data_IF_581620399394
#
_entry.id   IF_581620399394
#
_cell.length_a   1.000
_cell.length_b   1.000
_cell.length_c   1.000
_cell.angle_alpha   90.00
_cell.angle_beta   90.00
_cell.angle_gamma   90.00
#
_symmetry.space_group_name_H-M   'P 1'
#
loop_
_entity.id
_entity.type
_entity.pdbx_description
1 polymer ?
#
# COMPACT_ATOMS: atom_id res chain seq x y z
N UNK A 1 -2.70 -9.02 5.19
CA UNK A 1 -2.90 -10.76 5.07
C UNK A 1 -1.85 -10.97 4.40
N UNK A 2 -1.57 -12.58 4.90
CA UNK A 2 -0.41 -13.30 4.37
C UNK A 2 -0.77 -13.77 2.80
N UNK A 3 -0.39 -13.07 1.66
CA UNK A 3 -0.84 -13.98 0.70
C UNK A 3 -0.22 -15.02 0.49
N UNK A 4 -0.71 -16.03 0.17
CA UNK A 4 -0.64 -17.48 -0.04
C UNK A 4 -0.27 -17.59 -1.69
N UNK A 5 0.87 -17.98 -1.86
CA UNK A 5 1.42 -18.29 -3.22
C UNK A 5 0.62 -19.27 -4.00
N UNK A 6 0.52 -19.04 -5.27
CA UNK A 6 -0.29 -19.65 -6.31
C UNK A 6 0.14 -21.12 -6.38
N UNK A 7 -0.04 -22.26 -6.10
CA UNK A 7 0.22 -23.68 -7.04
C UNK A 7 0.03 -23.02 -8.53
N UNK A 8 0.72 -24.20 -9.59
CA UNK A 8 0.67 -24.52 -10.78
C UNK A 8 -1.10 -25.31 -11.03
N UNK A 9 -1.69 -25.86 -9.84
CA UNK A 9 -2.69 -26.57 -10.19
C UNK A 9 -3.65 -25.67 -10.01
N UNK A 10 -3.63 -24.54 -9.30
CA UNK A 10 -4.24 -23.36 -8.59
C UNK A 10 -4.61 -22.38 -9.79
N UNK A 11 -3.64 -21.93 -10.57
CA UNK A 11 -3.67 -21.16 -11.65
C UNK A 11 -4.43 -21.91 -12.78
N UNK A 12 -3.94 -23.09 -13.14
CA UNK A 12 -5.11 -23.97 -13.64
C UNK A 12 -6.31 -24.13 -13.99
N UNK A 13 -6.74 -24.25 -12.80
CA UNK A 13 -8.09 -24.21 -12.15
C UNK A 13 -8.79 -22.85 -12.72
N UNK A 14 -7.99 -21.79 -11.80
CA UNK A 14 -8.70 -20.74 -12.37
C UNK A 14 -8.36 -20.00 -13.92
N UNK A 15 -7.52 -20.34 -14.43
CA UNK A 15 -7.71 -20.54 -16.20
C UNK A 15 -8.72 -20.90 -16.71
N UNK A 16 -8.93 -22.19 -16.38
CA UNK A 16 -9.47 -23.42 -16.82
C UNK A 16 -8.41 -23.73 -17.96
N UNK A 17 -7.27 -24.18 -17.69
CA UNK A 17 -6.77 -24.46 -18.93
C UNK A 17 -6.27 -25.60 -17.96
N UNK A 18 -5.55 -26.60 -18.29
CA UNK A 18 -4.30 -27.91 -18.24
C UNK A 18 -3.05 -27.36 -17.95
N UNK A 19 -2.65 -28.20 -16.45
CA UNK A 19 -0.95 -27.58 -15.98
C UNK A 19 -0.24 -27.75 -17.07
N UNK A 20 -0.43 -28.56 -17.78
CA UNK A 20 0.41 -28.70 -18.99
C UNK A 20 0.66 -27.13 -19.60
N UNK A 21 -0.55 -26.63 -20.08
CA UNK A 21 -0.66 -25.11 -20.73
C UNK A 21 0.00 -23.93 -19.85
N UNK A 22 -0.11 -24.50 -18.26
CA UNK A 22 0.59 -23.26 -17.57
C UNK A 22 1.97 -23.55 -17.53
N UNK A 23 2.34 -25.04 -17.66
CA UNK A 23 3.92 -24.98 -17.87
C UNK A 23 4.69 -24.48 -18.82
N UNK A 24 3.74 -24.36 -19.97
CA UNK A 24 4.33 -24.12 -21.02
C UNK A 24 4.71 -23.00 -20.91
N UNK A 25 3.69 -21.97 -20.67
CA UNK A 25 3.44 -20.21 -20.39
C UNK A 25 5.06 -19.67 -19.61
N UNK A 26 5.52 -21.00 -18.95
CA UNK A 26 6.72 -20.83 -18.06
C UNK A 26 7.76 -20.76 -19.04
N UNK A 27 7.81 -22.05 -19.78
CA UNK A 27 8.86 -22.26 -20.45
C UNK A 27 8.71 -21.03 -21.90
N UNK A 28 7.70 -20.61 -22.13
CA UNK A 28 7.75 -19.80 -23.20
C UNK A 28 8.18 -18.30 -22.79
N UNK A 29 8.54 -18.17 -21.37
CA UNK A 29 8.78 -16.61 -20.27
C UNK A 29 7.53 -15.95 -20.13
N UNK A 30 6.56 -16.46 -21.03
CA UNK A 30 4.88 -15.56 -20.64
C UNK A 30 4.52 -15.61 -18.89
N UNK A 31 5.01 -16.54 -18.59
CA UNK A 31 4.81 -16.18 -16.81
C UNK A 31 5.88 -16.63 -16.27
N UNK A 32 5.96 -15.83 -15.49
CA UNK A 32 7.50 -15.76 -14.12
C UNK A 32 6.88 -16.13 -13.02
N UNK A 33 7.61 -17.70 -12.56
CA UNK A 33 7.36 -18.07 -11.14
C UNK A 33 8.02 -17.19 -10.41
N UNK A 34 7.67 -17.03 -8.77
CA UNK A 34 8.47 -16.74 -7.93
C UNK A 34 10.31 -17.30 -7.48
N UNK A 35 11.08 -16.55 -7.72
CA UNK A 35 12.42 -17.15 -7.57
C UNK A 35 12.40 -17.32 -6.14
N UNK A 36 13.78 -17.91 -5.97
CA UNK A 36 14.09 -18.67 -4.65
C UNK A 36 13.05 -20.06 -3.69
N UNK A 37 11.94 -20.54 -4.57
CA UNK A 37 11.54 -21.58 -3.66
C UNK A 37 11.49 -23.01 -4.84
N UNK A 38 11.79 -23.67 -3.89
CA UNK A 38 11.78 -25.02 -4.56
C UNK A 38 10.84 -25.52 -5.25
N UNK A 39 9.64 -25.31 -5.24
CA UNK A 39 8.84 -25.70 -6.09
C UNK A 39 7.99 -24.45 -6.66
N UNK A 40 7.04 -24.44 -8.30
CA UNK A 40 7.13 -23.65 -8.53
C UNK A 40 5.69 -22.65 -7.91
N UNK A 41 5.68 -21.83 -8.02
CA UNK A 41 4.99 -20.78 -7.19
C UNK A 41 5.03 -19.15 -7.53
N UNK A 42 3.53 -18.66 -7.37
CA UNK A 42 3.07 -17.69 -8.19
C UNK A 42 2.48 -16.52 -7.24
N UNK A 43 2.82 -15.66 -7.76
CA UNK A 43 2.24 -14.34 -6.21
C UNK A 43 0.99 -14.27 -7.04
N UNK A 44 0.05 -13.91 -6.32
CA UNK A 44 -1.61 -13.65 -6.53
C UNK A 44 -1.91 -12.36 -7.08
N UNK A 45 -0.70 -11.30 -6.77
CA UNK A 45 -0.24 -10.10 -6.84
C UNK A 45 -0.15 -9.91 -8.78
N UNK A 46 1.18 -10.76 -8.83
CA UNK A 46 1.80 -10.81 -10.51
C UNK A 46 0.82 -11.56 -11.03
N UNK A 47 -0.41 -12.35 -10.88
CA UNK A 47 -1.36 -12.75 -11.95
C UNK A 47 -2.30 -11.88 -11.73
N UNK A 48 -3.24 -11.15 -10.39
CA UNK A 48 -3.72 -9.89 -11.09
C UNK A 48 -3.22 -9.45 -11.92
N UNK A 49 -1.71 -8.79 -11.72
CA UNK A 49 -1.37 -7.89 -12.87
C UNK A 49 -1.63 -7.97 -14.38
N UNK A 50 -1.60 -9.83 -14.12
CA UNK A 50 -1.78 -9.81 -16.18
C UNK A 50 -2.70 -10.44 -16.30
N UNK A 51 -4.19 -10.39 -15.29
CA UNK A 51 -5.28 -10.88 -15.59
C UNK A 51 -5.88 -9.20 -15.85
N UNK A 52 -5.13 -8.02 -15.66
CA UNK A 52 -5.87 -6.68 -15.97
C UNK A 52 -7.04 -6.40 -15.16
N UNK A 53 -6.63 -7.15 -13.93
CA UNK A 53 -7.49 -6.88 -12.94
C UNK A 53 -7.02 -5.51 -11.46
N UNK A 54 -7.31 -4.22 -11.87
CA UNK A 54 -6.82 -3.41 -11.28
C UNK A 54 -6.83 -3.89 -9.51
N UNK A 55 -5.95 -4.48 -8.70
CA UNK A 55 -5.91 -4.27 -7.40
C UNK A 55 -5.97 -2.89 -6.79
N UNK A 56 -7.05 -2.67 -6.49
CA UNK A 56 -7.00 -1.58 -5.19
C UNK A 56 -6.42 -1.87 -4.08
N UNK A 57 -5.34 -0.87 -4.21
CA UNK A 57 -3.87 -1.07 -3.32
C UNK A 57 -4.86 -1.01 -1.55
N UNK A 58 -5.83 -0.31 -1.60
CA UNK A 58 -6.66 -0.05 -0.52
C UNK A 58 -7.82 -0.36 -0.50
N UNK A 59 -8.17 -1.42 0.19
CA UNK A 59 -9.97 -1.29 0.05
C UNK A 59 -10.44 0.44 0.88
N UNK A 60 -12.30 0.17 0.27
CA UNK A 60 -12.72 1.38 0.78
C UNK A 60 -12.74 2.26 2.29
N UNK A 61 -13.06 1.31 2.99
CA UNK A 61 -12.88 0.84 4.56
C UNK A 61 -10.98 1.70 4.66
N UNK A 62 -9.95 1.09 4.50
CA UNK A 62 -8.68 1.80 4.10
C UNK A 62 -8.44 3.00 4.29
N UNK A 63 -9.19 3.16 3.47
CA UNK A 63 -9.13 4.67 2.68
C UNK A 63 -9.44 5.60 2.95
N UNK A 64 -11.14 5.30 3.47
CA UNK A 64 -11.76 5.72 4.65
C UNK A 64 -10.64 5.88 5.88
N UNK A 65 -10.13 5.03 6.39
CA UNK A 65 -9.48 5.17 7.63
C UNK A 65 -8.57 6.14 7.71
N UNK A 66 -7.62 6.29 6.74
CA UNK A 66 -6.58 7.12 6.10
C UNK A 66 -6.99 8.24 6.17
N UNK A 67 -8.18 8.67 5.23
CA UNK A 67 -8.63 10.00 5.27
C UNK A 67 -9.20 10.86 6.54
N UNK A 68 -9.31 10.00 7.47
CA UNK A 68 -9.82 10.40 8.61
C UNK A 68 -8.65 10.60 9.74
N UNK A 69 -7.33 10.07 9.63
CA UNK A 69 -6.55 10.18 10.33
C UNK A 69 -5.68 11.29 9.62
N UNK A 70 -5.55 11.59 8.44
CA UNK A 70 -5.20 12.79 7.59
C UNK A 70 -5.98 13.70 8.34
N UNK A 71 -6.98 13.93 8.63
CA UNK A 71 -7.82 15.39 8.79
C UNK A 71 -7.88 15.50 10.40
N UNK A 72 -7.51 14.24 11.36
CA UNK A 72 -7.02 14.59 12.86
C UNK A 72 -5.76 15.14 12.71
N UNK A 73 -4.46 14.50 11.41
CA UNK A 73 -3.48 15.18 12.18
C UNK A 73 -3.36 16.49 11.62
N UNK A 74 -4.24 17.03 10.25
CA UNK A 74 -4.27 18.31 9.68
C UNK A 74 -4.73 18.90 10.97
N UNK A 75 -5.71 18.70 11.84
CA UNK A 75 -6.33 19.70 12.86
C UNK A 75 -5.33 19.78 14.01
N UNK A 76 -4.96 18.29 14.19
CA UNK A 76 -3.91 19.02 15.29
C UNK A 76 -2.31 19.79 14.61
N UNK A 77 -2.36 19.85 13.78
CA UNK A 77 -1.12 20.69 13.18
C UNK A 77 -1.44 22.05 13.19
N UNK A 78 -2.61 22.59 12.65
CA UNK A 78 -3.02 23.65 12.58
C UNK A 78 -2.99 24.40 13.84
N UNK A 79 -3.55 23.41 15.16
CA UNK A 79 -3.86 23.81 16.63
C UNK A 79 -2.12 24.63 17.14
N UNK A 80 -1.11 23.07 16.99
CA UNK A 80 -0.02 23.62 17.61
C UNK A 80 0.48 24.72 16.74
N UNK A 81 0.14 24.96 15.67
CA UNK A 81 0.58 26.31 15.02
C UNK A 81 -0.12 27.50 15.30
N UNK A 82 -1.16 27.72 15.81
CA UNK A 82 -1.53 28.41 16.85
C UNK A 82 -0.97 28.67 17.55
N UNK A 83 -0.91 27.62 18.79
CA UNK A 83 -0.40 28.05 20.13
C UNK A 83 1.42 28.36 19.86
N UNK A 84 1.68 27.82 19.21
CA UNK A 84 3.10 28.16 18.48
C UNK A 84 2.96 29.62 18.35
N UNK A 85 2.54 30.49 17.46
CA UNK A 85 2.22 31.86 17.35
C UNK A 85 2.01 33.09 18.48
N UNK A 86 1.00 32.31 19.02
CA UNK A 86 0.77 32.54 20.27
C UNK A 86 2.00 33.30 21.53
N UNK A 87 2.46 32.04 21.56
CA UNK A 87 3.81 32.07 22.19
C UNK A 87 4.70 32.54 21.56
N UNK A 88 5.16 33.18 20.50
CA UNK A 88 5.92 33.79 19.85
C UNK A 88 5.56 35.05 20.10
N UNK A 89 4.06 35.76 20.12
CA UNK A 89 3.46 36.74 20.06
C UNK A 89 3.79 37.17 21.59
N UNK A 90 3.66 36.16 22.75
CA UNK A 90 3.81 36.84 23.80
C UNK A 90 5.75 36.73 24.22
N UNK A 91 6.17 35.94 23.50
CA UNK A 91 7.96 36.23 23.91
C UNK A 91 8.37 37.77 23.28
N UNK A 92 7.49 38.20 22.02
CA UNK A 92 7.91 39.82 21.68
C UNK A 92 7.28 40.61 22.57
N UNK A 93 6.32 40.79 23.25
CA UNK A 93 5.92 41.27 23.85
C UNK A 93 6.44 41.24 25.16
N UNK A 94 7.04 40.49 25.65
CA UNK A 94 8.23 40.43 26.91
C UNK A 94 9.73 40.37 26.62
N UNK A 95 9.99 40.85 25.67
CA UNK A 95 11.47 41.50 25.09
C UNK A 95 10.83 42.87 24.66
N UNK A 96 9.87 43.32 24.67
CA UNK A 96 9.86 44.59 24.29
C UNK A 96 9.97 45.29 25.94
N UNK A 97 9.27 44.73 26.36
CA UNK A 97 9.01 44.91 28.02
C UNK A 97 10.59 45.17 28.71
N UNK A 98 11.39 44.28 28.56
CA UNK A 98 12.52 43.98 29.27
C UNK A 98 13.71 44.85 28.50
N UNK A 99 13.70 45.25 27.16
CA UNK A 99 14.51 46.60 26.31
C UNK A 99 14.35 47.55 26.31
N UNK A 100 12.66 47.98 27.08
CA UNK A 100 12.21 49.78 27.12
C UNK A 100 12.83 50.07 28.38
#
# INVERSE_FOLDING_TARGET
MEDVLLKVSDLAKKWQVTEKTIRDYINNETLIPCKGIPSIRFSPKYIAELEGIELEKFTQLERKKMQNQINVLKKENEELKSLLREYQSINLKSLAILTA
#
